data_IF_659881516254
#
_entry.id   IF_659881516254
#
_cell.length_a   1.000
_cell.length_b   1.000
_cell.length_c   1.000
_cell.angle_alpha   90.00
_cell.angle_beta   90.00
_cell.angle_gamma   90.00
#
_symmetry.space_group_name_H-M   'P 1'
#
loop_
_entity.id
_entity.type
_entity.pdbx_description
1 polymer ?
#
# COMPACT_ATOMS: atom_id res chain seq x y z
N UNK A 1 18.57 1.07 1.45
CA UNK A 1 17.61 2.04 1.90
C UNK A 1 17.06 2.44 2.97
N UNK A 2 16.60 4.08 2.84
CA UNK A 2 15.76 4.31 4.50
C UNK A 2 14.78 4.75 3.58
N UNK A 3 13.40 4.34 4.42
CA UNK A 3 12.15 5.02 4.25
C UNK A 3 12.03 5.37 5.55
N UNK A 4 11.41 6.70 5.69
CA UNK A 4 11.06 7.16 6.78
C UNK A 4 9.35 8.06 6.61
N UNK A 5 8.68 6.91 7.08
CA UNK A 5 7.20 7.67 7.29
C UNK A 5 6.87 8.44 8.31
N UNK A 6 6.87 9.62 8.23
CA UNK A 6 6.55 11.12 8.89
C UNK A 6 5.32 11.84 8.80
N UNK A 7 4.43 10.47 8.22
CA UNK A 7 2.86 10.84 8.12
C UNK A 7 2.02 11.74 9.46
N UNK A 8 2.66 11.04 10.39
CA UNK A 8 2.07 11.62 11.65
C UNK A 8 3.04 12.93 12.85
N UNK A 9 3.93 13.47 11.68
CA UNK A 9 4.82 14.80 11.60
C UNK A 9 3.96 15.49 11.41
N UNK A 10 3.19 16.40 12.49
CA UNK A 10 2.54 17.27 12.10
C UNK A 10 1.82 18.00 13.17
N UNK A 11 0.89 18.99 12.92
CA UNK A 11 0.42 19.68 13.80
C UNK A 11 -0.81 20.40 13.10
N UNK A 12 -2.16 19.86 13.33
CA UNK A 12 -3.41 20.89 12.42
C UNK A 12 -3.40 22.24 12.98
N UNK A 13 -3.65 23.18 11.64
CA UNK A 13 -3.63 24.10 11.62
C UNK A 13 -4.88 24.93 12.29
N UNK A 14 -5.28 25.59 12.83
CA UNK A 14 -6.58 26.58 13.54
C UNK A 14 -6.97 26.84 12.50
N UNK A 15 -6.58 27.68 11.32
CA UNK A 15 -7.41 28.33 10.36
C UNK A 15 -6.23 27.54 8.99
N UNK A 16 -6.83 27.02 7.68
CA UNK A 16 -6.13 26.63 6.50
C UNK A 16 -5.62 28.20 5.90
N UNK A 17 -4.79 27.42 5.13
CA UNK A 17 -4.15 28.62 4.35
C UNK A 17 -4.37 28.13 2.68
N UNK A 18 -5.31 27.88 1.99
CA UNK A 18 -6.08 27.47 0.76
C UNK A 18 -6.38 26.00 1.26
N UNK A 19 -5.29 24.94 0.56
CA UNK A 19 -5.34 23.99 0.87
C UNK A 19 -4.10 22.97 1.79
N UNK A 20 -3.48 24.58 2.27
CA UNK A 20 -2.29 24.26 3.61
C UNK A 20 -2.96 23.65 4.90
N UNK A 21 -3.65 22.30 5.18
CA UNK A 21 -3.69 21.90 6.64
C UNK A 21 -2.82 22.16 7.82
N UNK A 22 -2.00 21.34 6.91
CA UNK A 22 -0.92 21.46 8.48
C UNK A 22 0.23 22.11 8.96
N UNK A 23 0.71 22.10 9.78
CA UNK A 23 1.96 22.91 10.45
C UNK A 23 2.99 21.70 10.66
N UNK A 24 4.00 21.78 10.27
CA UNK A 24 6.05 20.77 10.40
C UNK A 24 6.38 21.64 11.50
N UNK A 25 5.91 21.40 12.75
CA UNK A 25 6.92 22.16 13.81
C UNK A 25 8.33 22.02 14.67
N UNK A 26 8.96 22.73 15.20
CA UNK A 26 10.39 22.02 15.18
C UNK A 26 10.41 20.53 15.99
N UNK A 27 9.81 20.59 16.81
CA UNK A 27 9.19 19.08 17.19
C UNK A 27 9.49 17.51 15.92
N UNK A 28 8.74 18.46 15.30
CA UNK A 28 8.51 17.53 13.85
C UNK A 28 9.62 17.21 13.38
N UNK A 29 10.36 18.48 12.98
CA UNK A 29 11.87 18.19 12.00
C UNK A 29 12.53 17.31 13.09
N UNK A 30 13.28 17.93 14.40
CA UNK A 30 13.95 17.40 15.45
C UNK A 30 13.91 15.51 15.57
N UNK A 31 12.64 15.29 15.18
CA UNK A 31 11.97 13.85 15.15
C UNK A 31 13.09 13.08 14.02
N UNK A 32 11.95 13.94 12.68
CA UNK A 32 12.97 13.18 11.48
C UNK A 32 14.07 13.46 11.23
N UNK A 33 14.82 14.36 11.46
CA UNK A 33 16.74 14.48 11.76
C UNK A 33 17.13 14.02 12.32
N UNK A 34 16.80 13.40 13.13
CA UNK A 34 17.41 12.39 14.42
C UNK A 34 16.72 10.66 13.86
N UNK A 35 16.03 10.69 13.06
CA UNK A 35 15.29 8.84 12.26
C UNK A 35 16.49 9.11 11.26
N UNK A 36 16.55 10.26 10.32
CA UNK A 36 17.47 10.04 9.04
C UNK A 36 18.98 10.05 9.70
N UNK A 37 19.29 10.68 10.62
CA UNK A 37 20.97 10.32 11.27
C UNK A 37 21.25 9.42 11.95
N UNK A 38 20.28 8.68 12.74
CA UNK A 38 20.62 7.54 13.40
C UNK A 38 20.50 6.03 12.73
N UNK A 39 20.00 6.30 11.66
CA UNK A 39 19.70 5.21 10.32
C UNK A 39 19.58 3.77 10.94
N UNK A 40 18.45 3.61 12.24
CA UNK A 40 17.88 2.40 12.81
C UNK A 40 17.09 1.94 12.29
N UNK A 41 17.04 0.62 12.17
CA UNK A 41 15.79 -0.15 11.36
C UNK A 41 14.54 -0.54 12.14
N UNK A 42 13.45 -0.47 11.78
CA UNK A 42 12.43 -1.10 12.76
C UNK A 42 12.01 0.45 13.81
N UNK A 43 12.81 1.44 13.71
CA UNK A 43 12.88 2.20 15.01
C UNK A 43 11.48 3.40 14.79
N UNK A 44 11.33 3.75 16.06
CA UNK A 44 10.23 4.65 16.18
C UNK A 44 10.86 5.63 16.81
N UNK A 45 10.82 7.06 16.48
CA UNK A 45 11.13 8.28 16.95
C UNK A 45 9.82 9.44 17.59
N UNK A 46 9.42 9.20 18.51
CA UNK A 46 8.59 9.92 19.35
C UNK A 46 7.11 9.36 19.68
N UNK A 47 6.08 10.05 20.41
CA UNK A 47 4.94 8.75 20.60
C UNK A 47 3.96 8.44 19.81
N UNK A 48 3.08 7.31 19.64
CA UNK A 48 2.86 6.90 19.17
C UNK A 48 1.43 7.29 19.01
N UNK A 49 1.03 7.74 20.58
CA UNK A 49 -0.08 8.25 20.81
C UNK A 49 -0.70 10.22 19.96
N UNK A 50 0.55 9.97 19.68
CA UNK A 50 0.57 11.63 18.90
C UNK A 50 1.81 11.87 17.75
N UNK A 51 2.65 12.32 18.04
CA UNK A 51 3.50 13.07 16.86
C UNK A 51 5.17 12.13 17.30
N UNK A 52 4.81 11.43 16.22
CA UNK A 52 6.40 10.39 15.66
C UNK A 52 6.48 10.19 14.29
N UNK A 53 7.52 9.60 13.94
CA UNK A 53 8.05 9.03 13.33
C UNK A 53 8.53 7.60 13.00
N UNK A 54 8.11 6.52 12.04
CA UNK A 54 8.94 5.68 11.80
C UNK A 54 10.05 5.04 10.89
N UNK A 55 11.22 4.85 10.84
CA UNK A 55 12.18 4.31 10.09
C UNK A 55 12.09 2.96 9.97
N UNK A 56 12.18 2.41 8.85
CA UNK A 56 12.57 0.98 7.98
C UNK A 56 13.67 1.40 6.99
N UNK A 57 14.58 0.35 7.16
CA UNK A 57 15.43 -0.05 5.93
C UNK A 57 15.30 -1.38 5.39
N UNK A 58 15.97 -1.22 4.38
CA UNK A 58 15.40 -2.10 3.36
C UNK A 58 16.76 -2.24 2.21
N UNK A 59 16.39 -3.67 1.43
CA UNK A 59 17.77 -3.56 0.42
C UNK A 59 16.92 -3.00 -0.88
N UNK A 60 17.85 -2.03 -1.60
CA UNK A 60 17.16 -1.80 -3.25
C UNK A 60 16.71 -2.45 -3.51
N UNK A 61 16.92 -3.60 -3.84
CA UNK A 61 16.56 -5.01 -4.76
C UNK A 61 15.38 -5.75 -4.62
N UNK A 62 14.78 -5.11 -3.08
CA UNK A 62 13.58 -5.73 -2.72
C UNK A 62 12.08 -4.56 -3.10
N UNK A 63 12.46 -3.25 -3.64
CA UNK A 63 11.88 -2.49 -4.69
C UNK A 63 11.70 -2.67 -6.25
N UNK A 64 12.77 -3.20 -6.11
CA UNK A 64 12.54 -4.29 -7.96
C UNK A 64 11.86 -4.77 -8.41
N UNK A 65 11.71 -4.99 -9.91
CA UNK A 65 10.98 -6.15 -10.26
C UNK A 65 11.13 -5.76 -11.72
N UNK A 66 10.63 -7.28 -12.37
CA UNK A 66 10.80 -7.16 -13.86
C UNK A 66 9.41 -6.77 -14.08
N UNK A 67 9.35 -6.18 -15.06
CA UNK A 67 7.80 -5.78 -15.98
C UNK A 67 8.17 -6.91 -16.98
N UNK A 68 7.54 -8.50 -16.74
CA UNK A 68 7.62 -9.22 -18.34
C UNK A 68 6.20 -8.49 -18.96
N UNK A 69 6.48 -8.72 -20.08
CA UNK A 69 5.36 -8.61 -20.79
C UNK A 69 4.66 -10.23 -20.96
N UNK A 70 3.50 -10.97 -21.08
CA UNK A 70 3.08 -12.19 -21.31
C UNK A 70 2.17 -11.68 -22.64
N UNK A 71 2.96 -12.68 -23.31
CA UNK A 71 1.93 -12.72 -24.99
C UNK A 71 1.39 -13.68 -25.23
N UNK A 72 0.09 -13.92 -25.46
CA UNK A 72 -0.52 -15.20 -26.11
C UNK A 72 -0.88 -14.88 -27.08
N UNK A 73 -0.99 -16.36 -28.06
CA UNK A 73 -1.45 -16.36 -29.24
C UNK A 73 -2.70 -15.93 -29.87
N UNK A 74 -2.56 -15.39 -30.88
CA UNK A 74 -3.61 -14.91 -31.91
C UNK A 74 -3.96 -16.33 -32.28
N UNK A 75 -5.46 -16.46 -32.49
CA UNK A 75 -6.36 -17.59 -32.74
C UNK A 75 -7.30 -17.41 -33.64
N UNK A 76 -7.36 -18.10 -35.13
CA UNK A 76 -8.59 -17.83 -36.11
C UNK A 76 -10.14 -18.59 -35.58
N UNK A 77 -10.56 -18.74 -36.51
CA UNK A 77 -11.99 -18.36 -36.48
C UNK A 77 -12.88 -19.77 -35.88
N UNK A 78 -11.13 -21.08 -35.91
CA UNK A 78 -11.80 -22.34 -35.80
C UNK A 78 -10.87 -22.62 -34.25
N UNK A 79 -10.22 -21.50 -33.72
CA UNK A 79 -9.77 -21.65 -32.70
C UNK A 79 -8.48 -22.25 -32.64
N UNK A 80 -7.51 -22.00 -34.23
CA UNK A 80 -5.84 -22.65 -34.49
C UNK A 80 -5.28 -20.96 -34.01
N UNK A 81 -4.01 -21.56 -33.68
CA UNK A 81 -3.11 -20.82 -33.49
C UNK A 81 -2.55 -19.64 -34.78
N UNK A 82 -2.15 -18.78 -35.08
CA UNK A 82 -1.83 -17.89 -35.96
C UNK A 82 -0.64 -18.26 -36.00
N UNK A 83 0.32 -18.46 -37.12
CA UNK A 83 1.54 -18.76 -37.03
C UNK A 83 2.27 -17.86 -38.11
N UNK A 84 3.06 -17.17 -38.07
CA UNK A 84 4.05 -16.31 -38.91
C UNK A 84 5.41 -16.45 -38.89
N UNK A 85 5.88 -16.85 -39.84
CA UNK A 85 7.25 -17.76 -40.06
C UNK A 85 7.65 -18.55 -39.41
N UNK A 86 6.70 -19.43 -38.72
CA UNK A 86 7.01 -20.66 -37.68
C UNK A 86 6.64 -20.18 -36.64
N UNK A 87 5.95 -18.90 -36.19
CA UNK A 87 6.04 -18.31 -34.63
C UNK A 87 4.63 -18.20 -34.60
N UNK A 88 3.98 -18.31 -33.11
CA UNK A 88 2.42 -17.57 -32.60
C UNK A 88 2.59 -16.19 -32.62
N UNK A 89 2.00 -15.90 -33.52
CA UNK A 89 1.52 -13.98 -33.34
C UNK A 89 0.88 -13.52 -32.32
N UNK A 90 0.94 -12.69 -31.45
CA UNK A 90 0.55 -12.63 -30.64
C UNK A 90 -0.77 -11.94 -30.64
N UNK A 91 -1.78 -12.10 -30.22
CA UNK A 91 -3.08 -11.02 -30.05
C UNK A 91 -2.59 -10.44 -29.02
N UNK A 92 -2.61 -8.86 -29.62
CA UNK A 92 -2.50 -7.89 -28.60
C UNK A 92 -3.84 -7.11 -27.94
N UNK A 93 -4.77 -8.05 -27.61
CA UNK A 93 -6.17 -7.80 -27.11
C UNK A 93 -5.68 -8.98 -25.72
N UNK A 94 -5.35 -9.44 -25.69
CA UNK A 94 -4.48 -10.72 -24.79
C UNK A 94 -3.59 -10.28 -23.94
N UNK A 95 -2.43 -9.88 -24.67
CA UNK A 95 -1.69 -9.11 -23.87
C UNK A 95 -1.21 -8.54 -22.73
N UNK A 96 -0.62 -8.87 -21.39
CA UNK A 96 -0.90 -8.96 -20.13
C UNK A 96 0.78 -8.39 -19.46
N UNK A 97 0.79 -8.20 -18.40
CA UNK A 97 2.11 -7.35 -17.74
C UNK A 97 2.40 -7.97 -15.91
N UNK A 98 2.94 -8.88 -16.07
CA UNK A 98 3.37 -9.29 -15.15
C UNK A 98 4.79 -8.27 -13.84
N UNK A 99 4.42 -8.37 -12.67
CA UNK A 99 5.96 -7.60 -11.74
C UNK A 99 6.70 -8.76 -11.75
N UNK A 100 7.72 -9.01 -11.75
CA UNK A 100 8.03 -10.53 -10.35
C UNK A 100 9.46 -9.76 -9.98
N UNK A 101 9.46 -9.70 -9.02
CA UNK A 101 10.59 -9.25 -7.90
C UNK A 101 11.79 -9.94 -8.41
N UNK A 102 12.82 -8.86 -8.43
CA UNK A 102 14.79 -8.81 -9.24
C UNK A 102 14.80 -10.08 -8.16
N UNK A 103 14.28 -10.24 -7.03
CA UNK A 103 14.54 -11.93 -6.34
C UNK A 103 14.39 -12.96 -6.57
N UNK A 104 13.72 -12.98 -7.97
CA UNK A 104 13.52 -14.28 -8.06
C UNK A 104 13.44 -14.47 -9.23
N UNK A 105 13.74 -15.65 -9.74
CA UNK A 105 13.96 -16.08 -11.46
C UNK A 105 12.68 -16.29 -12.21
N UNK A 106 12.56 -15.49 -13.23
CA UNK A 106 11.37 -15.12 -14.12
C UNK A 106 10.60 -16.43 -14.34
N UNK A 107 11.50 -17.55 -15.10
CA UNK A 107 11.01 -18.47 -15.84
C UNK A 107 10.74 -18.85 -14.87
N UNK A 108 10.89 -18.94 -13.41
CA UNK A 108 10.05 -20.02 -12.53
C UNK A 108 8.93 -19.78 -11.88
N UNK A 109 9.23 -18.17 -11.99
CA UNK A 109 7.39 -17.47 -11.85
C UNK A 109 6.97 -17.58 -12.43
N UNK A 110 6.85 -17.37 -13.65
CA UNK A 110 6.06 -17.72 -15.05
C UNK A 110 5.23 -19.15 -15.12
N UNK A 111 6.04 -20.33 -14.97
CA UNK A 111 5.74 -21.61 -15.16
C UNK A 111 4.84 -22.12 -13.69
N UNK A 112 5.03 -20.78 -12.62
CA UNK A 112 4.04 -21.09 -11.36
C UNK A 112 3.02 -20.64 -11.34
N UNK A 113 3.05 -19.18 -11.91
CA UNK A 113 2.14 -18.33 -11.72
C UNK A 113 0.91 -17.81 -12.79
N UNK A 114 2.14 -18.34 -14.18
CA UNK A 114 0.91 -17.70 -15.25
C UNK A 114 0.66 -19.46 -16.26
N UNK A 115 1.61 -19.97 -16.59
CA UNK A 115 1.34 -21.15 -17.38
C UNK A 115 0.32 -22.45 -16.81
N UNK A 116 0.09 -22.56 -15.48
CA UNK A 116 -1.05 -22.77 -15.16
C UNK A 116 -2.64 -22.24 -15.63
N UNK A 117 -2.26 -20.88 -15.85
CA UNK A 117 -4.06 -20.58 -16.55
C UNK A 117 -3.73 -19.89 -17.71
N UNK A 118 -2.57 -20.09 -18.65
CA UNK A 118 -2.57 -19.81 -20.02
C UNK A 118 -1.15 -20.29 -20.47
N UNK A 119 -1.70 -21.53 -20.98
CA UNK A 119 -0.16 -22.58 -21.34
C UNK A 119 0.33 -22.28 -22.53
N UNK A 120 -0.04 -21.47 -23.26
CA UNK A 120 0.01 -20.93 -24.78
C UNK A 120 0.97 -19.63 -24.21
N UNK A 121 1.37 -19.41 -23.21
CA UNK A 121 1.42 -18.16 -23.50
C UNK A 121 3.07 -17.81 -23.74
N UNK A 122 4.21 -17.05 -23.66
CA UNK A 122 5.35 -16.68 -23.60
C UNK A 122 5.31 -15.52 -23.26
N UNK A 123 7.13 -14.56 -22.88
CA UNK A 123 7.75 -13.73 -22.27
C UNK A 123 7.95 -13.11 -23.41
N UNK A 124 7.78 -11.85 -23.55
CA UNK A 124 8.51 -10.88 -24.37
C UNK A 124 9.23 -10.62 -24.13
N UNK A 125 10.94 -11.12 -23.93
CA UNK A 125 11.96 -10.60 -23.34
C UNK A 125 12.63 -9.92 -23.69
N UNK A 126 12.40 -8.81 -25.28
CA UNK A 126 12.29 -7.73 -25.69
C UNK A 126 12.01 -6.74 -25.08
N UNK A 127 10.47 -6.88 -24.75
CA UNK A 127 9.65 -5.55 -23.99
C UNK A 127 9.72 -5.31 -22.49
N UNK A 128 10.47 -6.69 -22.14
CA UNK A 128 10.40 -6.98 -20.42
C UNK A 128 11.10 -5.95 -20.21
N UNK A 129 10.80 -5.03 -18.91
CA UNK A 129 11.70 -3.80 -17.95
C UNK A 129 11.41 -3.97 -16.79
N UNK A 130 12.91 -3.50 -16.33
CA UNK A 130 13.33 -3.11 -14.85
C UNK A 130 12.41 -2.26 -14.44
N UNK A 131 11.56 -2.15 -13.38
CA UNK A 131 11.47 -1.20 -12.44
C UNK A 131 11.48 -1.20 -11.15
N UNK A 132 11.24 -0.19 -10.91
CA UNK A 132 11.16 -0.30 -8.93
C UNK A 132 9.51 0.52 -8.63
N UNK A 133 9.22 0.45 -7.46
CA UNK A 133 8.12 0.99 -6.73
C UNK A 133 8.38 0.59 -5.16
N UNK A 134 8.24 1.68 -4.79
CA UNK A 134 7.92 2.13 -3.57
C UNK A 134 6.71 1.99 -2.50
N UNK A 135 5.64 0.76 -2.26
CA UNK A 135 4.44 0.80 -1.73
C UNK A 135 4.84 1.71 0.12
N UNK A 136 4.91 2.46 0.27
CA UNK A 136 4.85 3.27 1.13
C UNK A 136 3.90 2.90 2.15
N UNK A 137 2.47 2.50 1.78
CA UNK A 137 1.44 2.17 2.37
C UNK A 137 1.17 0.72 3.19
N UNK A 138 2.02 -0.39 2.68
CA UNK A 138 2.28 -1.20 2.39
C UNK A 138 3.59 -1.81 3.80
N UNK A 139 4.22 -0.84 3.72
CA UNK A 139 5.66 -1.28 4.46
C UNK A 139 5.45 -1.04 6.11
N UNK A 140 4.46 0.84 5.93
CA UNK A 140 3.79 1.03 7.20
C UNK A 140 2.73 0.71 7.79
N UNK A 141 1.97 -0.22 6.75
CA UNK A 141 0.89 -0.69 7.62
C UNK A 141 0.84 -1.29 9.06
N UNK A 142 0.42 -0.88 9.98
CA UNK A 142 0.11 -1.73 11.34
C UNK A 142 -1.54 -2.04 11.26
N UNK A 143 -1.53 -3.37 11.16
CA UNK A 143 -2.96 -4.14 11.83
C UNK A 143 -3.63 -3.72 12.81
N UNK A 144 -4.54 -2.80 12.46
CA UNK A 144 -5.55 -2.57 13.81
C UNK A 144 -6.96 -3.13 13.77
N UNK A 145 -6.89 -4.18 14.83
CA UNK A 145 -7.54 -5.09 15.09
C UNK A 145 -8.98 -4.58 15.64
N UNK A 146 -10.41 -5.05 15.22
CA UNK A 146 -11.36 -4.19 15.26
C UNK A 146 -11.66 -4.40 16.97
N UNK A 147 -12.25 -3.30 17.39
CA UNK A 147 -12.37 -3.37 18.75
C UNK A 147 -13.79 -4.54 18.85
N UNK A 148 -13.57 -5.40 20.52
CA UNK A 148 -14.88 -6.05 20.40
C UNK A 148 -15.92 -5.60 20.61
N UNK A 149 -17.37 -6.39 19.85
CA UNK A 149 -18.46 -6.16 19.72
C UNK A 149 -18.73 -5.48 21.19
N UNK A 150 -18.93 -6.62 22.43
CA UNK A 150 -19.20 -6.52 23.93
C UNK A 150 -18.57 -5.01 24.56
N UNK A 151 -17.63 -4.53 23.76
CA UNK A 151 -16.65 -3.27 24.60
C UNK A 151 -17.46 -1.97 23.71
N UNK A 152 -17.72 -2.38 22.42
CA UNK A 152 -18.43 -1.34 22.11
C UNK A 152 -20.77 -0.87 22.08
N UNK A 153 -20.41 -2.54 22.58
CA UNK A 153 -22.49 -2.07 23.13
C UNK A 153 -22.35 -1.72 24.52
N UNK A 154 -21.34 -1.83 25.72
CA UNK A 154 -21.28 -1.29 26.69
C UNK A 154 -20.83 0.40 26.67
N UNK A 155 -20.21 0.59 25.77
CA UNK A 155 -20.21 1.96 25.44
C UNK A 155 -21.14 3.05 25.23
N UNK A 156 -21.90 1.94 24.08
CA UNK A 156 -23.16 2.93 23.48
C UNK A 156 -24.70 2.43 24.48
N UNK A 157 -24.72 1.99 25.89
CA UNK A 157 -25.43 1.81 26.40
C UNK A 157 -24.84 2.86 27.75
N UNK A 158 -24.15 3.45 28.15
CA UNK A 158 -23.26 4.09 28.95
C UNK A 158 -23.34 5.53 28.15
N UNK A 159 -23.94 5.67 26.84
CA UNK A 159 -23.75 6.90 25.92
C UNK A 159 -25.31 7.22 26.21
N UNK A 160 -26.04 6.22 25.40
CA UNK A 160 -27.77 6.17 25.49
C UNK A 160 -28.14 6.37 26.78
N UNK A 161 -27.80 6.42 28.25
CA UNK A 161 -28.18 6.63 29.47
C UNK A 161 -27.88 7.89 29.46
N UNK A 162 -26.37 8.53 29.16
CA UNK A 162 -25.95 9.98 29.36
C UNK A 162 -26.96 10.82 28.45
N UNK A 163 -26.86 10.73 27.20
CA UNK A 163 -28.38 11.23 26.29
C UNK A 163 -29.58 11.43 27.27
N UNK A 164 -30.13 10.00 27.19
CA UNK A 164 -31.61 10.26 28.06
C UNK A 164 -31.40 10.96 29.29
N UNK A 165 -30.64 11.06 30.15
CA UNK A 165 -29.86 11.99 31.32
C UNK A 165 -30.12 13.40 30.89
N UNK A 166 -29.35 13.78 30.10
CA UNK A 166 -29.44 15.17 29.75
C UNK A 166 -30.76 15.71 29.17
N UNK A 167 -31.37 14.65 28.08
CA UNK A 167 -32.74 15.25 27.40
C UNK A 167 -33.28 15.85 28.98
N UNK A 168 -34.01 14.53 29.68
CA UNK A 168 -34.17 15.12 30.91
C UNK A 168 -34.60 16.32 31.25
N UNK A 169 -32.91 16.50 32.15
CA UNK A 169 -32.80 17.80 32.24
C UNK A 169 -33.11 18.98 31.41
N UNK A 170 -32.52 18.70 29.95
CA UNK A 170 -33.53 20.25 29.10
C UNK A 170 -34.97 20.45 29.04
N UNK A 171 -36.02 19.10 29.48
CA UNK A 171 -37.48 19.23 29.35
C UNK A 171 -37.84 19.53 30.50
N UNK A 172 -37.32 19.33 31.31
CA UNK A 172 -37.50 19.60 32.93
C UNK A 172 -37.32 21.42 33.33
N UNK A 173 -36.42 21.85 33.04
CA UNK A 173 -36.24 22.86 32.83
C UNK A 173 -37.02 24.06 32.14
N UNK A 174 -37.99 23.68 31.29
CA UNK A 174 -39.27 24.11 30.72
C UNK A 174 -40.58 24.53 31.18
N UNK A 175 -40.17 23.63 32.31
CA UNK A 175 -41.40 23.73 33.35
C UNK A 175 -41.56 24.48 34.86
#
# INVERSE_FOLDING_TARGET
MQLIDASHCYEARRKSIGTKRNDITDQCRELIVKAYGSFENCAVYGDKSGIYCESKIFETVEFGYNKIVVERPERDENGEIVLKKGKPVADTSLRDTENVSLTQDIDRYFEREVLPYAEDAWIDKKKTKVGYEIPMTRYFYEYQAPEKVEDIMARIHVLEADISASLEKLFAEEK
#
